data_IF_524275349402
#
_entry.id   IF_524275349402
#
_cell.length_a   1.000
_cell.length_b   1.000
_cell.length_c   1.000
_cell.angle_alpha   90.00
_cell.angle_beta   90.00
_cell.angle_gamma   90.00
#
_symmetry.space_group_name_H-M   'P 1'
#
loop_
_entity.id
_entity.type
_entity.pdbx_description
1 polymer ?
#
# COMPACT_ATOMS: atom_id res chain seq x y z
N UNK A 1 -21.50 25.35 2.67
CA UNK A 1 -21.73 23.82 1.77
C UNK A 1 -20.35 22.92 2.26
N UNK A 2 -20.01 22.16 3.16
CA UNK A 2 -19.14 21.60 3.44
C UNK A 2 -19.37 19.92 2.67
N UNK A 3 -18.65 19.67 1.64
CA UNK A 3 -18.41 19.08 1.57
C UNK A 3 -17.65 17.79 2.33
N UNK A 4 -17.86 16.91 2.99
CA UNK A 4 -16.79 15.95 3.33
C UNK A 4 -16.01 15.28 2.45
N UNK A 5 -15.04 15.80 2.78
CA UNK A 5 -13.71 15.36 1.83
C UNK A 5 -13.75 14.43 1.73
N UNK A 6 -13.71 13.18 2.01
CA UNK A 6 -13.73 12.07 2.29
C UNK A 6 -14.68 11.54 1.40
N UNK A 7 -15.73 12.03 0.99
CA UNK A 7 -16.82 11.67 0.13
C UNK A 7 -16.29 11.94 -1.30
N UNK A 8 -15.21 13.39 -1.41
CA UNK A 8 -14.65 13.42 -2.75
C UNK A 8 -13.93 12.27 -3.15
N UNK A 9 -13.30 11.35 -2.39
CA UNK A 9 -13.27 10.33 -2.65
C UNK A 9 -13.57 9.35 -3.70
N UNK A 10 -14.94 9.11 -3.34
CA UNK A 10 -15.53 8.69 -4.43
C UNK A 10 -16.61 9.14 -5.52
N UNK A 11 -16.98 10.43 -5.39
CA UNK A 11 -17.35 11.71 -6.42
C UNK A 11 -16.79 11.87 -7.54
N UNK A 12 -15.39 12.31 -6.79
CA UNK A 12 -14.54 13.08 -7.92
C UNK A 12 -13.13 11.88 -7.36
N UNK A 13 -12.65 11.06 -7.39
CA UNK A 13 -11.21 10.41 -7.03
C UNK A 13 -9.91 11.65 -7.04
N UNK A 14 -9.62 11.81 -7.67
CA UNK A 14 -8.83 12.62 -8.12
C UNK A 14 -8.75 14.28 -7.27
N UNK A 15 -10.27 14.77 -7.27
CA UNK A 15 -9.72 15.75 -6.08
C UNK A 15 -9.53 15.61 -4.95
N UNK A 16 -10.39 14.49 -4.74
CA UNK A 16 -10.25 13.80 -3.34
C UNK A 16 -9.15 13.61 -2.94
N UNK A 17 -8.52 12.95 -3.78
CA UNK A 17 -6.90 12.38 -3.17
C UNK A 17 -5.91 13.92 -3.03
N UNK A 18 -6.14 14.40 -4.29
CA UNK A 18 -5.66 16.11 -4.12
C UNK A 18 -6.05 16.39 -2.87
N UNK A 19 -7.03 16.60 -2.12
CA UNK A 19 -7.68 17.27 -0.98
C UNK A 19 -6.97 16.36 0.30
N UNK A 20 -6.82 15.23 0.08
CA UNK A 20 -6.27 14.24 1.14
C UNK A 20 -4.78 14.57 1.66
N UNK A 21 -4.01 14.88 0.18
CA UNK A 21 -2.59 15.34 0.22
C UNK A 21 -2.34 16.67 1.11
N UNK A 22 -3.61 17.53 0.39
CA UNK A 22 -2.78 18.89 1.03
C UNK A 22 -3.45 19.24 2.43
N UNK A 23 -4.74 18.19 2.72
CA UNK A 23 -5.21 18.65 4.09
C UNK A 23 -4.51 17.35 5.34
N UNK A 24 -3.93 16.59 4.84
CA UNK A 24 -3.51 15.21 5.89
C UNK A 24 -2.37 14.86 5.39
N UNK A 25 -2.06 15.34 4.15
CA UNK A 25 -0.36 14.43 4.01
C UNK A 25 0.71 14.94 5.22
N UNK A 26 0.90 16.15 5.43
CA UNK A 26 1.61 16.62 6.97
C UNK A 26 1.45 15.44 7.91
N UNK A 27 0.16 15.15 8.34
CA UNK A 27 0.33 14.11 9.46
C UNK A 27 0.24 12.56 9.08
N UNK A 28 0.11 12.34 7.69
CA UNK A 28 0.65 11.14 7.38
C UNK A 28 2.03 10.82 7.11
N UNK A 29 2.74 11.88 6.78
CA UNK A 29 4.35 11.80 6.11
C UNK A 29 4.66 12.10 8.05
N UNK A 30 4.15 12.31 8.87
CA UNK A 30 4.83 12.50 10.43
C UNK A 30 4.45 11.19 10.86
N UNK A 31 3.59 9.99 10.88
CA UNK A 31 3.24 8.91 11.17
C UNK A 31 4.27 8.08 10.62
N UNK A 32 4.51 8.05 9.51
CA UNK A 32 5.25 7.21 8.66
C UNK A 32 6.75 7.34 9.55
N UNK A 33 7.43 8.51 9.09
CA UNK A 33 8.45 9.08 9.81
C UNK A 33 8.77 8.78 10.75
N UNK A 34 7.88 8.28 11.83
CA UNK A 34 7.86 8.03 13.17
C UNK A 34 9.32 6.44 13.42
N UNK A 35 9.06 5.86 11.95
CA UNK A 35 9.23 4.46 11.77
C UNK A 35 10.66 4.31 10.54
N UNK A 36 10.03 4.97 9.67
CA UNK A 36 11.36 5.24 8.74
C UNK A 36 12.17 6.70 8.10
N UNK A 37 13.54 6.26 8.28
CA UNK A 37 14.15 7.26 8.72
C UNK A 37 14.93 7.62 7.29
N UNK A 38 14.91 6.46 5.89
CA UNK A 38 15.59 6.80 5.33
C UNK A 38 14.52 7.91 4.38
N UNK A 39 15.12 8.82 3.33
CA UNK A 39 13.98 9.52 2.79
C UNK A 39 13.68 9.69 1.83
N UNK A 40 14.71 8.28 0.72
CA UNK A 40 13.86 7.40 -0.42
C UNK A 40 12.84 6.52 -0.08
N UNK A 41 13.55 6.06 0.95
CA UNK A 41 11.90 4.92 1.63
C UNK A 41 10.89 5.31 2.27
N UNK A 42 11.18 6.62 2.99
CA UNK A 42 9.79 7.22 3.48
C UNK A 42 9.00 7.63 2.28
N UNK A 43 9.54 8.24 1.36
CA UNK A 43 8.74 8.28 -0.42
C UNK A 43 8.06 7.07 -0.67
N UNK A 44 8.49 6.04 -0.93
CA UNK A 44 7.90 4.98 -1.26
C UNK A 44 6.54 4.64 -0.31
N UNK A 45 6.95 4.61 0.95
CA UNK A 45 5.98 4.32 1.67
C UNK A 45 4.98 4.90 1.54
N UNK A 46 5.28 6.16 2.06
CA UNK A 46 4.16 7.13 1.64
C UNK A 46 3.28 6.50 0.39
N UNK A 47 3.55 6.73 -0.76
CA UNK A 47 3.06 6.57 -2.08
C UNK A 47 2.23 5.28 -1.88
N UNK A 48 2.69 3.91 -0.91
CA UNK A 48 2.25 2.92 -0.81
C UNK A 48 0.70 3.33 0.19
N UNK A 49 1.41 4.16 1.07
CA UNK A 49 -0.33 4.52 1.84
C UNK A 49 -1.32 4.93 1.11
N UNK A 50 -0.73 6.35 0.11
CA UNK A 50 -1.78 7.09 -0.78
C UNK A 50 -2.25 6.03 -1.76
N UNK A 51 -1.62 5.32 -2.23
CA UNK A 51 -2.58 3.91 -2.80
C UNK A 51 -3.34 3.26 -2.25
N UNK A 52 -3.05 2.71 -1.33
CA UNK A 52 -4.21 2.17 -0.10
C UNK A 52 -5.13 3.04 0.14
N UNK A 53 -5.09 4.38 0.53
CA UNK A 53 -6.42 5.36 0.71
C UNK A 53 -7.16 5.18 -0.68
N UNK A 54 -6.77 5.30 -1.88
CA UNK A 54 -7.51 5.36 -3.17
C UNK A 54 -8.62 4.47 -3.27
N UNK A 55 -7.55 3.09 -3.04
CA UNK A 55 -7.95 1.66 -3.02
C UNK A 55 -9.39 1.14 -2.01
N UNK A 56 -8.93 1.92 -0.99
CA UNK A 56 -10.25 1.80 0.47
C UNK A 56 -10.84 2.74 0.39
N UNK A 57 -11.11 3.85 -0.49
CA UNK A 57 -11.79 4.93 -0.65
C UNK A 57 -13.34 4.56 0.54
N UNK A 58 -14.15 3.20 -0.49
CA UNK A 58 -14.96 3.12 0.48
C UNK A 58 -15.02 2.35 1.32
N UNK A 59 -14.16 1.70 2.05
CA UNK A 59 -14.38 1.65 3.01
C UNK A 59 -13.64 2.52 4.02
N UNK A 60 -13.16 4.10 3.67
CA UNK A 60 -12.78 5.04 4.21
C UNK A 60 -13.67 5.85 4.97
N UNK A 61 -14.46 6.09 3.69
CA UNK A 61 -15.79 6.95 3.73
C UNK A 61 -16.82 6.36 4.71
N UNK A 62 -17.09 5.45 4.70
CA UNK A 62 -17.83 4.52 5.70
C UNK A 62 -17.64 4.33 6.97
N UNK A 63 -15.70 4.94 7.11
CA UNK A 63 -15.84 4.76 8.67
C UNK A 63 -16.14 5.81 9.26
N UNK A 64 -16.93 5.51 10.77
CA UNK A 64 -16.84 6.93 11.75
C UNK A 64 -16.03 7.83 12.22
N UNK A 65 -14.55 7.46 11.79
CA UNK A 65 -13.02 7.98 12.21
C UNK A 65 -12.17 7.87 10.85
N UNK A 66 -12.80 8.17 9.55
CA UNK A 66 -11.65 8.02 8.64
C UNK A 66 -10.22 8.69 8.69
N UNK A 67 -10.07 9.81 9.31
CA UNK A 67 -8.90 10.59 9.54
C UNK A 67 -7.58 9.29 10.28
N UNK A 68 -8.45 8.52 11.12
CA UNK A 68 -7.98 8.09 12.21
C UNK A 68 -7.54 6.56 11.50
N UNK A 69 -8.35 6.06 11.02
CA UNK A 69 -8.45 4.81 9.73
C UNK A 69 -6.76 4.59 8.55
N UNK A 70 -7.21 5.96 8.00
CA UNK A 70 -5.88 6.42 7.15
C UNK A 70 -4.43 6.85 8.14
N UNK A 71 -4.85 7.15 8.88
CA UNK A 71 -3.28 6.60 10.18
C UNK A 71 -2.84 5.74 10.44
N UNK A 72 -4.01 4.86 11.17
CA UNK A 72 -3.88 3.41 11.25
C UNK A 72 -3.17 2.69 10.09
N UNK A 73 -3.77 2.97 9.01
CA UNK A 73 -3.17 2.09 7.62
C UNK A 73 -1.78 2.77 7.66
N UNK A 74 -1.18 3.94 7.68
CA UNK A 74 -0.18 4.55 7.40
C UNK A 74 0.95 4.60 8.66
N UNK A 75 0.72 3.88 9.42
CA UNK A 75 1.47 2.82 10.45
C UNK A 75 1.65 1.55 10.32
N UNK A 76 1.05 0.98 9.61
CA UNK A 76 1.13 -0.67 9.61
C UNK A 76 2.13 -0.89 7.97
N UNK A 77 1.41 0.37 7.04
CA UNK A 77 2.92 -0.11 6.18
C UNK A 77 4.00 0.36 6.81
N UNK A 78 4.47 1.74 7.74
CA UNK A 78 5.82 1.32 8.04
C UNK A 78 6.11 0.75 8.89
N UNK A 79 5.65 -0.38 9.44
CA UNK A 79 5.61 -1.49 10.14
C UNK A 79 6.17 -2.17 9.46
N UNK A 80 5.49 -2.73 8.10
CA UNK A 80 5.52 -3.83 7.27
C UNK A 80 6.88 -3.09 6.80
N UNK A 81 7.00 -2.32 6.27
CA UNK A 81 7.83 -1.82 5.34
C UNK A 81 9.49 -2.20 6.10
N UNK A 82 9.82 -1.22 7.76
CA UNK A 82 10.47 -1.84 8.70
C UNK A 82 11.05 -3.67 8.46
N UNK A 83 9.93 -3.88 8.53
CA UNK A 83 10.33 -5.29 8.96
C UNK A 83 11.01 -6.20 7.58
N UNK A 84 10.84 -6.01 6.23
CA UNK A 84 10.91 -6.40 4.92
C UNK A 84 12.36 -5.60 4.78
N UNK A 85 13.11 -4.77 5.15
CA UNK A 85 14.32 -4.05 5.24
C UNK A 85 15.10 -4.99 6.07
N UNK A 86 15.07 -5.13 7.54
CA UNK A 86 15.43 -6.30 8.42
C UNK A 86 15.77 -7.47 8.27
N UNK A 87 15.06 -8.37 7.46
CA UNK A 87 14.95 -9.54 6.60
C UNK A 87 15.66 -9.18 5.48
N UNK A 88 16.06 -8.30 4.96
CA UNK A 88 17.13 -8.55 4.16
C UNK A 88 18.81 -7.71 4.58
N UNK A 89 18.61 -7.56 5.98
CA UNK A 89 20.24 -7.27 6.04
C UNK A 89 20.67 -8.08 7.38
N UNK A 90 21.54 -8.74 7.26
CA UNK A 90 21.87 -9.68 8.53
C UNK A 90 22.64 -8.67 9.73
N UNK A 91 21.90 -7.86 10.40
CA UNK A 91 21.86 -6.97 11.52
C UNK A 91 21.51 -7.18 12.58
N UNK A 92 21.51 -7.42 13.83
CA UNK A 92 21.00 -8.24 15.05
C UNK A 92 19.90 -7.01 15.52
N UNK A 93 18.98 -7.39 15.69
CA UNK A 93 17.91 -6.51 16.05
C UNK A 93 17.83 -6.36 17.33
N UNK A 94 18.18 -5.48 17.97
CA UNK A 94 17.83 -5.05 19.39
C UNK A 94 16.98 -3.93 20.23
N UNK A 95 16.20 -3.17 18.82
CA UNK A 95 15.49 -2.74 19.51
C UNK A 95 13.76 -2.62 18.79
N UNK A 96 13.80 -3.39 18.10
CA UNK A 96 11.99 -4.42 17.94
C UNK A 96 11.54 -5.09 19.05
N UNK A 97 12.04 -5.16 20.22
CA UNK A 97 11.75 -6.03 21.38
C UNK A 97 10.11 -5.32 21.96
N UNK A 98 9.33 -4.59 21.16
CA UNK A 98 8.13 -4.36 21.57
C UNK A 98 7.10 -4.79 20.24
N UNK A 99 5.76 -5.58 20.43
CA UNK A 99 5.19 -5.88 19.32
C UNK A 99 5.14 -6.87 18.03
N UNK A 100 4.95 -8.36 18.45
CA UNK A 100 4.22 -9.10 17.19
C UNK A 100 5.31 -9.44 16.69
N UNK A 101 6.32 -10.59 17.29
CA UNK A 101 6.75 -11.54 16.77
C UNK A 101 6.82 -13.01 16.15
N UNK A 102 5.46 -13.27 16.29
CA UNK A 102 5.26 -14.80 16.51
C UNK A 102 3.68 -15.09 15.42
N UNK A 103 3.01 -13.88 15.22
CA UNK A 103 2.33 -14.29 14.15
C UNK A 103 2.09 -13.75 12.76
N UNK A 104 2.99 -13.56 12.51
CA UNK A 104 2.84 -12.02 11.29
C UNK A 104 3.97 -12.74 10.35
N UNK A 105 5.39 -13.53 10.83
CA UNK A 105 6.12 -13.51 8.99
C UNK A 105 5.69 -15.08 8.62
N UNK A 106 4.70 -16.14 9.49
CA UNK A 106 3.90 -17.61 8.46
C UNK A 106 3.03 -16.74 7.52
N UNK A 107 1.89 -15.56 8.30
CA UNK A 107 1.18 -14.90 7.47
C UNK A 107 1.80 -13.52 6.02
N UNK A 108 2.81 -13.46 6.41
CA UNK A 108 3.47 -12.69 5.38
C UNK A 108 3.32 -13.74 4.27
N UNK A 109 5.05 -14.96 4.70
CA UNK A 109 4.52 -15.84 3.90
C UNK A 109 3.50 -16.47 2.67
N UNK A 110 2.96 -16.77 3.62
CA UNK A 110 1.10 -17.52 3.05
C UNK A 110 0.21 -16.13 2.10
N UNK A 111 0.25 -14.67 2.95
CA UNK A 111 -0.33 -14.05 2.65
C UNK A 111 0.27 -13.93 0.51
N UNK A 112 1.68 -13.73 0.80
CA UNK A 112 2.39 -13.69 -0.47
C UNK A 112 2.40 -14.72 -1.74
N UNK A 113 2.11 -15.92 -1.06
CA UNK A 113 1.35 -17.00 -1.58
C UNK A 113 0.62 -17.42 -2.60
N UNK A 114 -0.67 -16.76 -1.36
CA UNK A 114 -2.11 -16.28 -1.65
C UNK A 114 -1.92 -15.60 -2.83
N UNK A 115 -1.24 -14.76 -3.22
CA UNK A 115 -1.24 -12.94 -3.63
C UNK A 115 -0.82 -13.44 -5.10
N UNK A 116 0.18 -14.42 -4.95
CA UNK A 116 0.95 -14.87 -6.27
C UNK A 116 -0.20 -16.42 -7.29
N UNK A 117 -0.44 -16.72 -6.22
CA UNK A 117 -2.08 -17.67 -6.85
C UNK A 117 -2.78 -16.44 -7.65
N UNK A 118 -3.48 -15.70 -6.67
CA UNK A 118 -4.50 -14.67 -7.32
C UNK A 118 -3.64 -13.72 -8.36
N UNK A 119 -2.67 -13.48 -8.73
CA UNK A 119 -1.95 -13.04 -9.81
C UNK A 119 -2.10 -14.06 -10.90
N UNK A 120 -1.80 -14.97 -10.61
CA UNK A 120 -1.74 -15.97 -11.85
C UNK A 120 -3.06 -16.32 -12.16
N UNK A 121 -4.52 -16.18 -11.69
CA UNK A 121 -5.30 -16.38 -12.30
C UNK A 121 -6.20 -14.86 -12.17
N UNK A 122 -5.57 -13.74 -11.79
CA UNK A 122 -6.53 -13.07 -12.48
C UNK A 122 -6.00 -12.38 -14.04
N UNK A 123 -6.96 -13.26 -14.48
CA UNK A 123 -7.23 -13.25 -16.47
C UNK A 123 -6.89 -11.75 -16.64
N UNK A 124 -8.03 -11.12 -15.84
CA UNK A 124 -8.14 -9.22 -15.94
C UNK A 124 -6.63 -9.01 -16.16
N UNK A 125 -6.02 -9.07 -15.45
CA UNK A 125 -4.53 -8.44 -15.47
C UNK A 125 -3.99 -8.10 -16.92
N UNK A 126 -3.54 -7.14 -17.12
CA UNK A 126 -2.44 -7.21 -18.50
C UNK A 126 -0.96 -7.32 -18.08
N UNK A 127 -0.49 -7.93 -19.46
CA UNK A 127 0.73 -8.01 -18.76
C UNK A 127 2.03 -7.01 -17.93
N UNK A 128 1.63 -5.86 -18.46
CA UNK A 128 2.09 -4.31 -17.70
C UNK A 128 1.96 -4.84 -15.98
N UNK A 129 0.15 -4.84 -15.81
CA UNK A 129 -0.08 -4.30 -14.63
C UNK A 129 0.34 -5.57 -13.61
N UNK A 130 0.62 -7.46 -14.36
CA UNK A 130 1.31 -8.48 -14.09
C UNK A 130 2.91 -8.58 -13.54
N UNK A 131 3.45 -7.23 -14.44
CA UNK A 131 5.15 -7.43 -14.56
C UNK A 131 4.93 -6.45 -12.93
N UNK A 132 4.26 -5.68 -13.23
CA UNK A 132 4.58 -4.53 -11.71
C UNK A 132 4.19 -5.17 -10.84
N UNK A 133 2.84 -6.17 -10.67
CA UNK A 133 2.90 -6.52 -9.36
C UNK A 133 3.48 -8.16 -8.83
N UNK A 134 4.78 -8.43 -10.13
CA UNK A 134 5.38 -9.35 -9.73
C UNK A 134 6.58 -8.68 -9.31
N UNK A 135 7.07 -7.47 -9.74
CA UNK A 135 8.14 -6.51 -8.57
C UNK A 135 7.86 -6.38 -7.39
N UNK A 136 6.42 -6.31 -7.05
CA UNK A 136 5.91 -5.70 -5.76
C UNK A 136 5.98 -6.87 -4.59
N UNK A 137 5.55 -7.92 -5.12
CA UNK A 137 4.91 -9.08 -4.42
C UNK A 137 6.41 -9.72 -4.21
N UNK A 138 6.72 -10.60 -5.21
CA UNK A 138 8.22 -11.60 -5.71
C UNK A 138 9.27 -10.67 -4.58
N UNK A 139 9.55 -9.86 -5.81
CA UNK A 139 11.25 -9.13 -5.94
C UNK A 139 10.83 -8.30 -4.56
N UNK A 140 9.84 -7.80 -4.21
CA UNK A 140 9.67 -6.56 -3.00
C UNK A 140 10.49 -5.49 -3.07
N UNK A 141 9.98 -5.38 -4.30
CA UNK A 141 10.47 -3.73 -5.78
C UNK A 141 9.95 -2.39 -4.64
N UNK A 142 10.64 -1.51 -4.45
CA UNK A 142 9.85 -0.18 -3.93
C UNK A 142 9.28 0.43 -5.57
N UNK A 143 8.92 1.82 -5.41
CA UNK A 143 8.62 2.57 -6.38
C UNK A 143 9.32 2.41 -7.21
N UNK A 144 10.52 3.59 -6.87
CA UNK A 144 11.58 4.26 -7.70
C UNK A 144 12.36 2.43 -8.46
N UNK A 145 12.54 1.82 -7.91
CA UNK A 145 13.08 0.25 -8.17
C UNK A 145 12.24 -0.23 -8.99
N UNK A 146 10.66 -0.37 -9.63
CA UNK A 146 9.59 0.00 -10.08
C UNK A 146 9.96 0.25 -11.66
N UNK A 147 10.19 1.68 -11.05
CA UNK A 147 10.30 2.91 -12.58
C UNK A 147 11.47 2.39 -13.24
N UNK A 148 12.46 2.35 -12.45
CA UNK A 148 13.82 2.21 -13.04
C UNK A 148 13.50 0.53 -13.86
N UNK A 149 13.44 -0.31 -13.22
CA UNK A 149 12.65 -1.83 -13.83
C UNK A 149 12.12 -1.98 -15.40
N UNK A 150 11.21 -1.29 -14.99
CA UNK A 150 10.00 -1.39 -15.73
C UNK A 150 10.35 0.17 -16.60
N UNK A 151 11.17 0.67 -16.72
CA UNK A 151 10.90 2.02 -17.73
C UNK A 151 9.30 3.12 -17.28
N UNK A 152 9.20 3.15 -16.29
CA UNK A 152 7.95 3.48 -15.79
C UNK A 152 7.90 4.82 -15.80
N UNK A 153 6.97 5.86 -15.21
CA UNK A 153 6.74 7.10 -14.87
C UNK A 153 6.41 6.76 -13.08
N UNK A 154 7.02 7.72 -12.18
CA UNK A 154 6.36 7.34 -10.47
C UNK A 154 4.12 7.68 -11.41
N UNK A 155 3.77 8.12 -12.07
CA UNK A 155 2.39 8.62 -12.51
C UNK A 155 1.76 6.99 -13.19
N UNK A 156 2.90 6.53 -14.02
CA UNK A 156 2.60 4.88 -14.63
C UNK A 156 2.01 3.89 -13.06
N UNK A 157 3.55 4.09 -12.69
CA UNK A 157 3.56 2.89 -11.79
C UNK A 157 2.43 2.88 -10.06
N UNK A 158 1.84 4.32 -10.17
CA UNK A 158 0.52 4.46 -9.56
C UNK A 158 -0.69 4.19 -10.01
N UNK A 159 -0.97 4.08 -11.40
CA UNK A 159 -1.97 3.84 -12.14
C UNK A 159 -1.98 2.63 -11.97
N UNK A 160 -1.18 1.36 -12.79
CA UNK A 160 -0.94 0.51 -12.71
C UNK A 160 -1.05 -0.47 -11.68
N UNK A 161 -0.31 0.25 -10.56
CA UNK A 161 -0.78 -0.36 -9.24
C UNK A 161 -2.39 -0.38 -8.95
N UNK A 162 -2.92 0.85 -9.18
CA UNK A 162 -3.80 0.98 -8.58
C UNK A 162 -4.99 0.36 -9.34
N UNK A 163 -4.64 -0.28 -10.96
CA UNK A 163 -6.10 -0.94 -12.16
C UNK A 163 -5.43 -2.34 -11.18
N UNK A 164 -4.03 -3.06 -10.81
CA UNK A 164 -3.95 -4.31 -10.79
C UNK A 164 -4.57 -4.23 -9.06
N UNK A 165 -4.21 -3.80 -7.71
CA UNK A 165 -4.87 -4.06 -6.96
C UNK A 165 -6.45 -3.91 -6.82
N UNK A 166 -7.15 -2.41 -7.79
CA UNK A 166 -8.55 -2.81 -7.58
C UNK A 166 -9.53 -4.44 -8.44
N UNK A 167 -8.25 -4.70 -9.46
CA UNK A 167 -8.99 -6.17 -9.57
C UNK A 167 -8.25 -7.43 -9.03
N UNK A 168 -7.22 -7.33 -8.05
CA UNK A 168 -6.93 -8.52 -7.33
C UNK A 168 -8.60 -8.49 -5.55
N UNK A 169 -8.30 -6.96 -6.12
CA UNK A 169 -9.34 -7.08 -4.43
C UNK A 169 -10.73 -7.58 -5.06
N UNK A 170 -11.41 -7.51 -5.99
CA UNK A 170 -12.52 -7.99 -6.98
C UNK A 170 -12.55 -9.36 -6.72
N UNK A 171 -11.25 -10.04 -6.79
CA UNK A 171 -11.31 -11.76 -6.90
C UNK A 171 -11.10 -11.69 -5.24
N UNK A 172 -10.40 -11.75 -4.70
CA UNK A 172 -10.49 -11.69 -3.40
C UNK A 172 -11.76 -11.50 -2.31
N UNK A 173 -12.66 -10.39 -2.84
CA UNK A 173 -13.45 -10.54 -2.03
C UNK A 173 -14.67 -11.31 -2.72
N UNK A 174 -14.61 -11.82 -4.30
CA UNK A 174 -15.53 -13.10 -4.72
C UNK A 174 -15.30 -14.24 -4.20
N UNK A 175 -13.96 -14.60 -3.89
CA UNK A 175 -13.52 -15.79 -3.08
C UNK A 175 -13.54 -15.89 -1.65
N UNK A 176 -14.01 -14.89 -1.00
CA UNK A 176 -14.44 -14.92 0.27
C UNK A 176 -16.14 -15.27 0.63
N UNK A 177 -16.56 -15.33 -0.47
CA UNK A 177 -18.42 -15.12 -0.31
C UNK A 177 -19.04 -16.91 -0.82
N UNK A 178 -18.02 -18.09 -1.18
CA UNK A 178 -18.15 -19.16 -1.19
C UNK A 178 -17.18 -19.96 -0.13
#
# INVERSE_FOLDING_TARGET
MDKDIFKLLIDDPDEGMKQIEVLFGKKIIKRVSQFIKDNEFLKDVIQNVYLDIFLCREKIVTNNNPLGYILKMARNHAIKALKKEHIGSKAPLKELKYHTAENEADKSLMLNEALEQVLLKAEELTERERNLMHCIVKEGLNNREIEEKLGLTAQDVRNVKYIAFKKLRHHFDVLSKD
#
